data_IF_873770927676
#
_entry.id   IF_873770927676
#
_cell.length_a   1.000
_cell.length_b   1.000
_cell.length_c   1.000
_cell.angle_alpha   90.00
_cell.angle_beta   90.00
_cell.angle_gamma   90.00
#
_symmetry.space_group_name_H-M   'P 1'
#
loop_
_entity.id
_entity.type
_entity.pdbx_description
1 polymer ?
#
# COMPACT_ATOMS: atom_id res chain seq x y z
N UNK A 1 -9.63 -1.47 -17.37
CA UNK A 1 -8.11 -1.00 -17.56
C UNK A 1 -7.87 -1.78 -16.10
N UNK A 2 -6.65 -2.35 -16.07
CA UNK A 2 -5.88 -2.92 -14.45
C UNK A 2 -4.98 -1.85 -14.10
N UNK A 3 -4.75 -1.51 -12.95
CA UNK A 3 -4.29 -0.51 -12.20
C UNK A 3 -3.03 -1.40 -11.58
N UNK A 4 -1.58 -1.37 -11.53
CA UNK A 4 -0.67 -1.81 -10.32
C UNK A 4 -0.08 -0.81 -9.68
N UNK A 5 -0.04 -0.87 -8.37
CA UNK A 5 0.25 -0.14 -7.14
C UNK A 5 1.68 -0.73 -6.78
N UNK A 6 3.29 -0.21 -6.84
CA UNK A 6 4.70 -1.36 -6.50
C UNK A 6 4.87 -0.55 -5.26
N UNK A 7 4.68 -1.26 -4.30
CA UNK A 7 5.66 -0.37 -3.03
C UNK A 7 6.71 -1.21 -2.72
N UNK A 8 7.84 -0.71 -2.41
CA UNK A 8 8.84 -1.30 -1.48
C UNK A 8 9.15 -0.88 -0.45
N UNK A 9 9.63 -1.79 0.48
CA UNK A 9 10.11 -1.88 1.73
C UNK A 9 11.55 -2.51 1.86
N UNK A 10 12.40 -1.85 2.49
CA UNK A 10 14.00 -1.91 2.33
C UNK A 10 14.73 -0.74 2.45
N UNK A 11 16.04 -1.18 2.53
CA UNK A 11 17.11 -0.13 1.96
C UNK A 11 18.07 -0.60 0.90
N UNK A 12 18.68 -0.07 0.31
CA UNK A 12 19.70 -0.72 -0.79
C UNK A 12 21.33 -0.35 -0.29
N UNK A 13 22.36 -1.14 0.21
CA UNK A 13 22.91 -0.10 0.39
C UNK A 13 24.42 -1.11 1.20
N UNK A 14 25.79 -0.89 1.80
CA UNK A 14 26.41 -1.18 2.04
C UNK A 14 25.89 -1.52 4.08
N UNK A 15 24.94 -0.92 4.36
CA UNK A 15 24.56 -1.03 5.43
C UNK A 15 23.17 -1.17 5.59
N UNK A 16 22.38 -1.88 4.26
CA UNK A 16 21.18 -1.75 3.80
C UNK A 16 20.44 -2.64 4.81
N UNK A 17 19.22 -3.63 4.09
CA UNK A 17 18.64 -4.71 5.26
C UNK A 17 18.85 -5.65 3.58
N UNK A 18 19.41 -7.38 4.79
CA UNK A 18 19.16 -8.01 3.86
C UNK A 18 18.39 -8.32 2.74
N UNK A 19 17.27 -8.09 3.00
CA UNK A 19 15.74 -8.44 2.45
C UNK A 19 15.44 -7.02 1.53
N UNK A 20 14.91 -6.89 0.45
CA UNK A 20 14.24 -6.32 -0.25
C UNK A 20 12.69 -7.71 -0.72
N UNK A 21 11.77 -6.43 0.26
CA UNK A 21 10.35 -6.45 0.04
C UNK A 21 9.56 -5.50 -1.07
N UNK A 22 9.14 -6.55 -1.84
CA UNK A 22 8.28 -6.00 -2.53
C UNK A 22 6.83 -6.52 -3.07
N UNK A 23 5.92 -5.21 -2.95
CA UNK A 23 4.60 -5.40 -2.99
C UNK A 23 3.98 -5.02 -3.83
N UNK A 24 2.68 -5.97 -4.58
CA UNK A 24 2.26 -5.45 -5.94
C UNK A 24 0.88 -5.54 -5.61
N UNK A 25 0.19 -4.06 -5.76
CA UNK A 25 -1.20 -3.97 -5.28
C UNK A 25 -2.31 -3.87 -6.79
N UNK A 26 -3.00 -5.18 -7.43
CA UNK A 26 -3.56 -4.84 -8.32
C UNK A 26 -4.89 -4.54 -8.43
N UNK A 27 -5.51 -3.40 -8.88
CA UNK A 27 -6.73 -2.87 -8.76
C UNK A 27 -7.55 -2.63 -10.28
N UNK A 28 -9.32 -3.51 -10.77
CA UNK A 28 -10.03 -2.80 -11.50
C UNK A 28 -10.13 -1.63 -11.76
N UNK A 29 -10.28 -1.01 -10.15
CA UNK A 29 -10.84 0.27 -10.33
C UNK A 29 -9.89 0.82 -9.68
N UNK A 30 -9.18 2.36 -10.14
CA UNK A 30 -8.20 3.09 -8.88
C UNK A 30 -8.86 4.06 -8.08
N UNK A 31 -10.60 4.24 -8.66
CA UNK A 31 -11.21 5.73 -8.13
C UNK A 31 -11.39 5.49 -6.90
N UNK A 32 -11.75 4.44 -6.01
CA UNK A 32 -11.98 4.29 -4.52
C UNK A 32 -10.27 4.74 -3.62
N UNK A 33 -9.39 3.86 -4.65
CA UNK A 33 -8.20 4.03 -3.66
C UNK A 33 -8.05 5.31 -3.58
N UNK A 34 -7.89 6.28 -4.43
CA UNK A 34 -7.51 7.92 -4.72
C UNK A 34 -8.77 8.53 -4.06
N UNK A 35 -9.85 8.41 -4.15
CA UNK A 35 -10.82 9.00 -3.03
C UNK A 35 -10.79 8.57 -1.44
N UNK A 36 -9.98 7.74 -0.86
CA UNK A 36 -9.56 7.63 0.40
C UNK A 36 -8.26 8.00 0.50
N UNK A 37 -7.50 8.26 -0.32
CA UNK A 37 -6.44 8.67 0.23
C UNK A 37 -6.70 10.46 0.26
N UNK A 38 -7.39 10.78 -1.20
CA UNK A 38 -7.77 12.20 -0.90
C UNK A 38 -8.82 13.10 0.13
N UNK A 39 -9.63 11.89 0.59
CA UNK A 39 -10.19 12.47 1.78
C UNK A 39 -9.74 12.43 2.98
N UNK A 40 -8.64 11.58 2.78
CA UNK A 40 -7.58 11.03 4.25
C UNK A 40 -7.08 13.04 4.19
N UNK A 41 -6.58 13.20 3.28
CA UNK A 41 -5.21 14.62 3.18
C UNK A 41 -6.17 15.88 3.64
N UNK A 42 -7.36 15.54 2.91
CA UNK A 42 -8.56 16.85 2.84
C UNK A 42 -8.82 17.17 4.16
N UNK A 43 -9.82 15.83 4.78
CA UNK A 43 -10.05 16.16 5.52
C UNK A 43 -9.78 15.45 7.04
N UNK A 44 -9.75 14.10 7.27
CA UNK A 44 -9.04 13.78 8.99
C UNK A 44 -8.13 13.87 8.94
N UNK A 45 -7.21 13.48 8.70
CA UNK A 45 -5.46 13.78 9.00
C UNK A 45 -4.74 14.44 8.36
N UNK A 46 -5.84 15.90 8.23
CA UNK A 46 -4.97 17.02 6.83
C UNK A 46 -3.38 17.78 7.97
N UNK A 47 -3.47 17.72 9.36
CA UNK A 47 -2.67 18.05 10.17
C UNK A 47 -1.35 17.32 10.31
N UNK A 48 -1.82 15.80 10.07
CA UNK A 48 -0.71 15.04 10.10
C UNK A 48 -0.26 14.03 8.55
N UNK A 49 -0.64 14.85 7.81
CA UNK A 49 -0.27 14.64 6.47
C UNK A 49 0.22 15.26 5.82
N UNK A 50 -0.13 16.40 6.27
CA UNK A 50 0.02 17.80 5.63
C UNK A 50 1.72 18.36 5.04
N UNK A 51 2.71 17.71 5.56
CA UNK A 51 3.63 17.76 5.15
C UNK A 51 4.86 16.37 4.54
N UNK A 52 3.63 15.52 4.52
CA UNK A 52 4.23 14.47 3.91
C UNK A 52 3.58 14.02 2.88
N UNK A 53 4.85 13.94 1.39
CA UNK A 53 4.57 13.77 0.38
C UNK A 53 3.88 11.89 0.52
N UNK A 54 4.50 11.25 0.78
CA UNK A 54 3.79 10.10 0.70
C UNK A 54 3.39 9.17 2.24
N UNK A 55 2.19 8.49 2.42
CA UNK A 55 1.88 8.36 3.61
C UNK A 55 2.58 7.00 3.99
N UNK A 56 3.60 6.49 5.09
CA UNK A 56 4.49 5.56 5.11
C UNK A 56 4.14 4.75 6.16
N UNK A 57 3.72 3.81 6.22
CA UNK A 57 2.87 3.18 7.24
C UNK A 57 3.47 3.43 8.43
N UNK A 58 5.22 3.05 8.61
CA UNK A 58 6.01 3.37 9.79
C UNK A 58 6.22 4.19 10.44
N UNK A 59 5.88 5.41 9.88
CA UNK A 59 6.07 6.81 10.31
C UNK A 59 4.59 7.51 10.50
N UNK A 60 3.68 7.37 10.34
CA UNK A 60 2.09 7.11 10.42
C UNK A 60 1.78 6.62 12.19
N UNK A 61 0.82 7.58 12.14
CA UNK A 61 0.35 7.38 13.52
C UNK A 61 -0.63 6.13 13.66
N UNK A 62 -1.05 5.31 14.23
CA UNK A 62 -1.84 4.34 14.60
C UNK A 62 -3.49 4.39 14.27
N UNK A 63 -4.15 5.43 14.44
CA UNK A 63 -5.06 6.12 13.69
C UNK A 63 -5.10 5.85 12.53
N UNK A 64 -4.22 6.38 11.97
CA UNK A 64 -4.31 6.32 10.00
C UNK A 64 -4.13 5.06 9.42
N UNK A 65 -3.41 4.65 10.47
CA UNK A 65 -3.07 2.77 9.75
C UNK A 65 -4.62 2.31 9.85
N UNK A 66 -5.14 2.15 10.54
CA UNK A 66 -6.86 1.48 11.43
C UNK A 66 -7.51 2.61 10.50
N UNK A 67 -7.66 3.46 10.16
CA UNK A 67 -8.47 4.44 9.30
C UNK A 67 -8.27 3.48 7.91
N UNK A 68 -6.93 3.49 7.86
CA UNK A 68 -6.30 2.59 5.91
C UNK A 68 -6.67 1.45 5.77
N UNK A 69 -6.35 0.51 7.00
CA UNK A 69 -7.21 -0.92 6.81
C UNK A 69 -8.74 -0.87 6.67
N UNK A 70 -9.56 -0.18 7.72
CA UNK A 70 -11.10 -0.02 7.61
C UNK A 70 -11.33 -0.06 6.13
N UNK A 71 -10.80 1.00 5.56
CA UNK A 71 -10.96 1.51 4.15
C UNK A 71 -10.57 0.90 2.99
N UNK A 72 -10.23 -0.20 3.11
CA UNK A 72 -9.43 -0.76 2.12
C UNK A 72 -9.89 -2.34 1.82
N UNK A 73 -10.85 -2.55 2.67
CA UNK A 73 -11.40 -3.99 3.36
C UNK A 73 -12.90 -4.26 1.90
N UNK A 74 -11.90 -4.26 0.69
CA UNK A 74 -12.56 -4.22 -0.54
C UNK A 74 -12.21 -5.71 -0.85
N UNK A 75 -13.79 -6.39 -1.12
CA UNK A 75 -13.34 -7.75 -1.45
C UNK A 75 -12.54 -8.62 -2.67
N UNK A 76 -12.08 -7.46 -3.34
CA UNK A 76 -11.16 -7.60 -4.70
C UNK A 76 -9.49 -7.09 -4.64
N UNK A 77 -9.01 -6.66 -3.51
CA UNK A 77 -8.04 -6.57 -3.13
C UNK A 77 -6.67 -8.01 -3.08
N UNK A 78 -6.31 -8.24 -4.31
CA UNK A 78 -4.87 -9.33 -4.22
C UNK A 78 -3.99 -8.64 -4.27
N UNK A 79 -3.50 -9.28 -2.47
CA UNK A 79 -2.32 -8.85 -2.10
C UNK A 79 -1.07 -9.69 -2.37
N UNK A 80 -0.54 -10.08 -3.53
CA UNK A 80 0.66 -10.42 -3.65
C UNK A 80 2.25 -10.02 -3.29
N UNK A 81 2.53 -10.65 -2.47
CA UNK A 81 4.33 -10.37 -1.85
C UNK A 81 5.05 -11.58 -2.30
N UNK A 82 5.93 -11.37 -3.16
CA UNK A 82 6.93 -12.36 -3.41
C UNK A 82 8.11 -12.00 -2.43
N UNK A 83 8.73 -13.28 -2.16
CA UNK A 83 10.17 -13.08 -1.67
C UNK A 83 10.52 -13.48 -3.11
N UNK A 84 11.93 -13.09 -3.61
CA UNK A 84 12.58 -13.06 -4.66
C UNK A 84 12.89 -14.47 -5.13
N UNK A 85 12.52 -15.86 -4.26
CA UNK A 85 12.76 -16.76 -4.92
C UNK A 85 11.60 -18.19 -4.44
N UNK A 86 10.69 -17.01 -4.65
CA UNK A 86 9.11 -17.99 -4.22
C UNK A 86 8.01 -17.36 -5.84
N UNK A 87 7.65 -18.75 -6.89
CA UNK A 87 6.73 -18.84 -7.59
C UNK A 87 5.48 -17.85 -7.17
N UNK A 88 5.20 -16.82 -8.26
CA UNK A 88 3.79 -16.33 -8.34
C UNK A 88 2.83 -16.91 -8.31
N UNK A 89 1.98 -17.57 -7.42
CA UNK A 89 0.69 -18.41 -7.63
C UNK A 89 -0.45 -17.02 -7.35
N UNK A 90 -1.03 -16.47 -8.16
CA UNK A 90 -2.20 -16.19 -8.38
C UNK A 90 -3.19 -16.95 -8.51
N UNK A 91 -3.79 -17.75 -7.48
CA UNK A 91 -5.14 -18.09 -7.58
C UNK A 91 -6.25 -17.14 -8.16
N UNK A 92 -6.48 -17.21 -9.09
CA UNK A 92 -7.76 -16.69 -9.14
C UNK A 92 -8.77 -18.00 -9.36
N UNK A 93 -9.78 -17.96 -8.20
CA UNK A 93 -11.18 -18.84 -8.91
C UNK A 93 -12.25 -18.22 -9.06
N UNK A 94 -12.82 -18.36 -9.81
CA UNK A 94 -13.99 -18.24 -10.65
C UNK A 94 -14.97 -18.68 -9.80
#
# INVERSE_FOLDING_TARGET
MCYIYIDESGDLGIRGSKYLVIAALFVEDHKPLDRIIKNMRRNKFRKQLRKSIEIKANKSSKEVKKHVLSKVNYPDINVGASNPDSEFLCSSRV
#
